data_IF_973955381818
#
_entry.id   IF_973955381818
#
_cell.length_a   1.000
_cell.length_b   1.000
_cell.length_c   1.000
_cell.angle_alpha   90.00
_cell.angle_beta   90.00
_cell.angle_gamma   90.00
#
_symmetry.space_group_name_H-M   'P 1'
#
loop_
_entity.id
_entity.type
_entity.pdbx_description
1 polymer ?
#
# COMPACT_ATOMS: atom_id res chain seq x y z
N UNK A 1 9.47 71.41 -36.48
CA UNK A 1 8.39 71.92 -37.69
C UNK A 1 7.29 71.26 -38.14
N UNK A 2 6.27 71.89 -38.03
CA UNK A 2 4.85 72.04 -37.91
C UNK A 2 3.81 70.13 -37.79
N UNK A 3 3.43 70.43 -37.39
CA UNK A 3 1.81 71.18 -37.27
C UNK A 3 0.81 70.07 -38.48
N UNK A 4 -0.32 69.09 -37.64
CA UNK A 4 -1.59 69.47 -37.28
C UNK A 4 -2.33 68.37 -36.86
N UNK A 5 -3.50 68.48 -35.79
CA UNK A 5 -4.43 69.26 -36.13
C UNK A 5 -5.97 68.21 -36.77
N UNK A 6 -6.47 67.87 -36.06
CA UNK A 6 -7.82 67.53 -36.70
C UNK A 6 -8.72 66.41 -36.25
N UNK A 7 -9.14 66.29 -35.75
CA UNK A 7 -10.91 66.38 -34.99
C UNK A 7 -11.74 65.88 -34.57
N UNK A 8 -12.79 66.23 -33.60
CA UNK A 8 -13.68 65.17 -33.15
C UNK A 8 -15.08 64.85 -34.03
N UNK A 9 -15.35 63.69 -33.44
CA UNK A 9 -16.71 64.00 -33.11
C UNK A 9 -17.21 62.81 -32.25
N UNK A 10 -18.38 63.03 -31.50
CA UNK A 10 -18.68 62.83 -30.41
C UNK A 10 -20.12 61.70 -31.30
N UNK A 11 -20.53 60.74 -30.84
CA UNK A 11 -22.02 59.81 -31.02
C UNK A 11 -21.83 59.56 -29.50
N UNK A 12 -23.22 59.71 -28.79
CA UNK A 12 -23.82 59.18 -27.75
C UNK A 12 -24.85 57.95 -28.61
N UNK A 13 -25.01 56.87 -28.63
CA UNK A 13 -26.12 55.95 -28.22
C UNK A 13 -26.17 55.50 -27.03
N UNK A 14 -26.89 55.90 -26.44
CA UNK A 14 -27.73 54.17 -25.55
C UNK A 14 -28.71 53.70 -25.91
N UNK A 15 -28.22 52.36 -24.84
CA UNK A 15 -29.16 51.22 -25.15
C UNK A 15 -28.49 49.89 -24.40
N UNK A 16 -28.71 49.23 -23.68
CA UNK A 16 -30.09 48.39 -22.68
C UNK A 16 -29.60 47.43 -21.57
N UNK A 17 -29.45 47.44 -20.48
CA UNK A 17 -29.66 46.72 -19.75
C UNK A 17 -29.92 45.14 -20.51
N UNK A 18 -29.51 44.56 -20.22
CA UNK A 18 -29.66 42.94 -20.16
C UNK A 18 -29.03 42.12 -19.47
N UNK A 19 -29.46 42.24 -18.32
CA UNK A 19 -28.81 41.45 -16.98
C UNK A 19 -29.28 39.82 -17.46
N UNK A 20 -28.14 38.79 -17.94
CA UNK A 20 -28.16 37.40 -17.84
C UNK A 20 -27.81 37.34 -16.45
N UNK A 21 -28.63 36.10 -15.62
CA UNK A 21 -27.93 35.25 -14.62
C UNK A 21 -27.12 33.97 -14.99
N UNK A 22 -26.00 34.09 -15.29
CA UNK A 22 -25.63 32.76 -15.51
C UNK A 22 -23.86 32.50 -14.95
N UNK A 23 -23.94 32.74 -13.51
CA UNK A 23 -23.12 32.22 -12.36
C UNK A 23 -23.15 31.73 -11.51
N UNK A 24 -24.33 31.14 -11.14
CA UNK A 24 -25.16 30.27 -9.91
C UNK A 24 -25.10 28.89 -10.21
N UNK A 25 -25.07 28.47 -11.44
CA UNK A 25 -24.94 26.98 -11.97
C UNK A 25 -23.66 26.58 -11.36
N UNK A 26 -22.58 27.02 -11.69
CA UNK A 26 -21.24 26.34 -11.60
C UNK A 26 -20.54 25.84 -11.01
N UNK A 27 -21.06 26.87 -9.25
CA UNK A 27 -20.77 26.40 -8.00
C UNK A 27 -21.31 25.66 -7.19
N UNK A 28 -22.35 25.25 -7.57
CA UNK A 28 -23.19 24.36 -7.43
C UNK A 28 -23.19 23.01 -7.73
N UNK A 29 -22.54 22.90 -9.03
CA UNK A 29 -22.33 21.51 -9.44
C UNK A 29 -20.62 20.88 -9.06
N UNK A 30 -19.97 21.80 -8.66
CA UNK A 30 -18.23 21.67 -8.25
C UNK A 30 -18.72 21.34 -6.94
N UNK A 31 -19.58 21.83 -6.08
CA UNK A 31 -19.45 21.63 -4.76
C UNK A 31 -20.42 20.20 -4.35
N UNK A 32 -20.94 19.58 -5.37
CA UNK A 32 -21.85 18.54 -5.65
C UNK A 32 -20.98 17.34 -6.43
N UNK A 33 -20.18 17.64 -6.90
CA UNK A 33 -18.69 16.76 -7.48
C UNK A 33 -17.53 17.03 -6.29
N UNK A 34 -17.42 17.90 -5.29
CA UNK A 34 -16.74 17.28 -4.36
C UNK A 34 -17.51 16.61 -3.06
N UNK A 35 -18.70 16.40 -2.89
CA UNK A 35 -19.67 15.76 -2.13
C UNK A 35 -19.15 14.30 -2.70
N UNK A 36 -19.10 14.07 -4.02
CA UNK A 36 -19.53 12.40 -4.49
C UNK A 36 -18.09 12.25 -4.11
N UNK A 37 -16.52 12.89 -4.57
CA UNK A 37 -15.35 12.21 -4.17
C UNK A 37 -15.20 11.75 -2.69
N UNK A 38 -15.63 11.43 -1.82
CA UNK A 38 -15.92 11.28 -0.17
C UNK A 38 -16.51 10.46 -0.11
N UNK A 39 -17.72 9.74 -0.69
CA UNK A 39 -18.02 8.54 -1.00
C UNK A 39 -18.22 7.08 -1.37
N UNK A 40 -16.83 7.35 -2.15
CA UNK A 40 -16.16 5.73 -2.76
C UNK A 40 -15.35 5.31 -1.89
N UNK A 41 -15.53 4.96 -0.62
CA UNK A 41 -15.05 4.01 0.33
C UNK A 41 -15.96 2.88 -0.48
N UNK A 42 -15.22 2.24 -1.14
CA UNK A 42 -15.76 0.83 -1.59
C UNK A 42 -16.29 0.23 -0.34
N UNK A 43 -17.00 -0.15 -0.29
CA UNK A 43 -17.07 -1.44 0.54
C UNK A 43 -17.00 -2.42 0.32
N UNK A 44 -15.54 -2.53 0.82
CA UNK A 44 -15.03 -4.15 -0.07
C UNK A 44 -15.14 -4.85 1.26
N UNK A 45 -16.49 -5.80 1.51
CA UNK A 45 -17.13 -6.45 2.38
C UNK A 45 -16.33 -7.96 1.66
N UNK A 46 -15.32 -8.39 2.45
CA UNK A 46 -14.59 -9.34 2.95
C UNK A 46 -15.60 -10.65 3.30
N UNK A 47 -14.80 -12.17 2.58
CA UNK A 47 -15.48 -13.04 3.56
C UNK A 47 -15.30 -13.32 5.50
N UNK A 48 -16.59 -13.35 6.02
CA UNK A 48 -16.55 -13.17 7.65
C UNK A 48 -15.50 -13.92 8.09
N UNK A 49 -14.49 -13.41 8.57
CA UNK A 49 -13.48 -14.53 9.42
C UNK A 49 -13.69 -13.71 10.97
N UNK A 50 -13.41 -14.55 12.41
CA UNK A 50 -13.06 -14.18 13.60
C UNK A 50 -12.27 -13.22 14.02
N UNK A 51 -11.51 -12.75 13.05
CA UNK A 51 -10.75 -11.72 12.72
C UNK A 51 -10.52 -10.92 12.53
N UNK A 52 -11.45 -10.53 11.93
CA UNK A 52 -11.83 -9.21 11.06
C UNK A 52 -11.99 -7.99 11.45
N UNK A 53 -11.78 -7.57 13.14
CA UNK A 53 -11.93 -6.87 13.99
C UNK A 53 -10.27 -6.27 14.05
N UNK A 54 -9.40 -7.44 14.01
CA UNK A 54 -8.04 -7.01 14.33
C UNK A 54 -7.24 -6.99 13.47
N UNK A 55 -7.98 -7.39 11.58
CA UNK A 55 -7.12 -6.68 11.00
C UNK A 55 -7.23 -5.36 10.90
N UNK A 56 -8.69 -5.24 10.65
CA UNK A 56 -9.12 -3.86 10.70
C UNK A 56 -8.32 -2.75 11.69
N UNK A 57 -8.09 -3.30 12.59
CA UNK A 57 -7.55 -2.48 13.75
C UNK A 57 -6.18 -2.29 13.34
N UNK A 58 -5.48 -3.34 13.12
CA UNK A 58 -4.25 -3.18 12.83
C UNK A 58 -3.55 -2.58 11.45
N UNK A 59 -4.88 -2.80 10.13
CA UNK A 59 -4.47 -1.95 9.07
C UNK A 59 -4.69 -0.47 8.95
N UNK A 60 -5.93 0.13 10.01
CA UNK A 60 -5.88 1.51 10.56
C UNK A 60 -4.27 1.95 10.97
N UNK A 61 -4.01 1.15 12.26
CA UNK A 61 -2.89 1.83 13.26
C UNK A 61 -1.66 1.99 12.42
N UNK A 62 -1.45 1.09 11.69
CA UNK A 62 0.22 0.97 10.84
C UNK A 62 -0.04 1.27 9.41
N UNK A 63 -1.56 1.83 8.92
CA UNK A 63 -1.45 2.14 7.81
C UNK A 63 -0.92 1.23 6.29
N UNK A 64 -1.65 -0.56 6.53
CA UNK A 64 -1.47 -0.82 5.74
C UNK A 64 -2.77 -1.59 5.11
N UNK A 65 -2.39 -2.29 4.06
CA UNK A 65 -3.47 -2.18 3.15
C UNK A 65 -4.39 -3.94 3.69
N UNK A 66 -5.86 -3.42 3.88
CA UNK A 66 -6.33 -5.08 4.80
C UNK A 66 -6.46 -5.90 4.17
N UNK A 67 -6.73 -5.61 2.68
CA UNK A 67 -6.64 -6.67 1.57
C UNK A 67 -5.39 -7.36 1.57
N UNK A 68 -3.92 -6.68 1.69
CA UNK A 68 -2.85 -7.26 2.21
C UNK A 68 -2.27 -8.22 3.39
N UNK A 69 -2.86 -7.68 4.15
CA UNK A 69 -2.98 -8.63 5.50
C UNK A 69 -3.55 -9.94 5.09
N UNK A 70 -4.60 -9.47 4.92
CA UNK A 70 -5.75 -10.76 4.49
C UNK A 70 -4.82 -11.74 3.62
N UNK A 71 -4.44 -11.54 2.44
CA UNK A 71 -3.99 -12.29 1.55
C UNK A 71 -2.63 -13.00 2.28
N UNK A 72 -1.73 -12.80 2.59
CA UNK A 72 -0.99 -13.02 4.00
C UNK A 72 -1.33 -14.21 4.34
N UNK A 73 -2.17 -13.46 5.80
CA UNK A 73 -2.94 -14.83 6.74
C UNK A 73 -3.55 -15.62 5.70
N UNK A 74 -4.15 -15.50 4.62
CA UNK A 74 -4.62 -17.00 4.05
C UNK A 74 -3.39 -17.83 3.26
N UNK A 75 -2.47 -17.37 2.85
CA UNK A 75 -1.49 -17.48 2.42
C UNK A 75 -0.63 -18.66 3.52
N UNK A 76 -0.30 -18.07 4.35
CA UNK A 76 0.39 -18.24 5.91
C UNK A 76 -0.18 -19.89 6.52
N UNK A 77 -1.14 -19.48 6.39
CA UNK A 77 -1.53 -20.14 7.60
C UNK A 77 -3.36 -20.94 7.00
N UNK A 78 -3.66 -20.24 6.14
CA UNK A 78 -5.22 -20.57 5.89
C UNK A 78 -5.71 -20.06 7.60
N UNK A 79 -5.79 -18.77 7.22
CA UNK A 79 -6.65 -18.49 8.96
C UNK A 79 -6.72 -19.22 9.81
N UNK A 80 -5.55 -20.06 10.25
CA UNK A 80 -5.60 -20.98 11.32
C UNK A 80 -4.11 -20.51 12.73
N UNK A 81 -4.79 -20.11 13.89
CA UNK A 81 -3.76 -19.23 14.40
C UNK A 81 -2.91 -20.55 15.11
N UNK A 82 -3.03 -21.57 15.14
CA UNK A 82 -1.99 -22.58 16.14
C UNK A 82 -1.25 -23.17 15.05
N UNK A 83 -1.18 -22.75 13.44
CA UNK A 83 0.13 -22.83 13.12
C UNK A 83 1.54 -22.79 13.71
N UNK A 84 1.73 -23.89 13.55
CA UNK A 84 3.70 -23.35 13.87
C UNK A 84 4.82 -24.55 12.52
N UNK A 85 5.15 -23.83 11.70
CA UNK A 85 6.16 -24.30 10.78
C UNK A 85 7.49 -25.25 11.55
N UNK A 86 8.05 -25.64 10.17
CA UNK A 86 9.33 -26.55 10.69
C UNK A 86 10.16 -25.57 10.86
N UNK A 87 10.26 -24.52 10.65
CA UNK A 87 10.91 -23.00 10.70
C UNK A 87 10.99 -22.38 11.92
N UNK A 88 10.23 -22.84 12.65
CA UNK A 88 9.32 -22.02 13.93
C UNK A 88 8.64 -20.83 13.64
N UNK A 89 8.12 -20.69 12.45
CA UNK A 89 7.05 -19.53 12.29
C UNK A 89 6.17 -19.52 13.02
N UNK A 90 5.18 -18.87 13.39
CA UNK A 90 3.71 -19.28 14.28
C UNK A 90 3.13 -18.32 13.76
N UNK A 91 1.48 -18.94 13.93
CA UNK A 91 -0.07 -18.45 14.23
C UNK A 91 -0.37 -17.81 12.27
N UNK A 92 -1.13 -16.62 12.62
CA UNK A 92 -2.21 -16.78 11.28
C UNK A 92 -1.07 -15.69 10.08
N UNK A 93 0.01 -14.96 10.56
CA UNK A 93 0.58 -14.56 9.93
C UNK A 93 2.30 -15.12 9.95
N UNK A 94 2.23 -16.20 10.50
CA UNK A 94 3.87 -17.09 10.60
C UNK A 94 5.02 -16.13 10.69
N UNK A 95 4.80 -15.69 12.14
CA UNK A 95 5.87 -14.75 12.68
C UNK A 95 7.33 -15.64 13.18
N UNK A 96 8.16 -15.02 13.00
CA UNK A 96 9.57 -15.83 13.57
C UNK A 96 9.58 -14.76 14.46
N UNK A 97 10.07 -15.18 15.91
CA UNK A 97 10.18 -14.50 17.42
C UNK A 97 11.59 -13.81 17.18
N UNK A 98 12.23 -14.71 16.61
CA UNK A 98 13.69 -13.41 16.29
C UNK A 98 14.31 -13.28 15.30
N UNK A 99 13.44 -12.90 14.29
CA UNK A 99 13.60 -12.00 13.24
C UNK A 99 12.35 -11.01 13.49
N UNK A 100 11.15 -11.42 12.56
CA UNK A 100 10.06 -10.18 12.24
C UNK A 100 9.09 -9.61 13.47
N UNK A 101 9.70 -10.54 14.11
CA UNK A 101 8.75 -10.58 15.91
C UNK A 101 9.87 -9.41 16.53
N UNK A 102 11.55 -9.80 16.71
CA UNK A 102 11.70 -8.82 17.76
C UNK A 102 11.90 -7.05 17.00
N UNK A 103 11.92 -7.41 15.38
CA UNK A 103 11.70 -5.93 14.45
C UNK A 103 10.61 -5.08 15.12
N UNK A 104 9.38 -5.95 15.02
CA UNK A 104 7.95 -5.62 15.52
C UNK A 104 8.01 -4.94 16.89
N UNK A 105 8.67 -5.47 17.54
CA UNK A 105 9.07 -5.18 19.50
C UNK A 105 9.76 -3.90 18.87
N UNK A 106 10.87 -4.23 19.10
CA UNK A 106 11.38 -2.74 18.75
C UNK A 106 10.83 -1.52 17.82
N UNK A 107 10.16 -1.50 17.13
CA UNK A 107 9.48 -0.96 16.34
C UNK A 107 8.18 -0.08 17.48
N UNK A 108 7.78 -1.05 18.35
CA UNK A 108 6.48 -0.53 19.18
C UNK A 108 7.48 -0.45 20.45
N UNK A 109 8.49 -0.40 20.64
CA UNK A 109 9.05 0.44 22.17
C UNK A 109 9.19 -1.01 22.74
N UNK A 110 9.13 -1.76 22.46
CA UNK A 110 9.69 -3.52 23.36
C UNK A 110 10.56 -3.89 23.09
N UNK A 111 11.28 -4.24 24.32
CA UNK A 111 12.51 -5.08 24.33
C UNK A 111 12.55 -6.77 24.06
N UNK A 112 12.80 -7.34 23.91
CA UNK A 112 13.51 -8.94 23.21
C UNK A 112 12.99 -9.29 22.12
N UNK A 113 11.45 -10.63 22.40
CA UNK A 113 11.08 -10.99 20.83
C UNK A 113 9.89 -11.19 21.28
N UNK A 114 8.70 -11.73 20.93
CA UNK A 114 7.79 -12.53 21.06
C UNK A 114 7.84 -13.75 21.72
N UNK A 115 7.11 -13.85 22.44
CA UNK A 115 6.75 -15.67 23.15
C UNK A 115 6.50 -16.30 22.60
N UNK A 116 6.26 -17.74 22.14
CA UNK A 116 5.11 -18.63 21.19
C UNK A 116 4.00 -18.42 21.81
N UNK A 117 3.77 -18.07 22.78
CA UNK A 117 2.29 -17.58 23.30
C UNK A 117 1.54 -16.83 22.86
N UNK A 118 2.27 -15.75 23.18
CA UNK A 118 1.80 -14.45 22.26
C UNK A 118 1.45 -14.43 20.87
N UNK A 119 2.47 -15.39 20.16
CA UNK A 119 2.59 -15.47 18.89
C UNK A 119 1.36 -16.58 18.19
N UNK A 120 0.91 -17.23 19.17
CA UNK A 120 -0.45 -18.73 19.11
C UNK A 120 -1.54 -16.87 19.49
N UNK A 121 -1.40 -16.24 20.08
CA UNK A 121 -3.14 -15.55 20.20
C UNK A 121 -3.45 -14.49 18.97
N UNK A 122 -4.59 -14.54 18.37
CA UNK A 122 -4.52 -13.71 16.92
C UNK A 122 -4.29 -12.59 17.14
N UNK A 123 -5.00 -11.47 17.88
CA UNK A 123 -4.72 -10.12 17.98
C UNK A 123 -3.37 -9.87 18.09
N UNK A 124 -2.37 -10.28 18.90
CA UNK A 124 -0.63 -10.17 19.09
C UNK A 124 -0.21 -10.60 17.52
N UNK A 125 -0.40 -11.52 17.15
CA UNK A 125 -0.29 -12.43 15.60
C UNK A 125 -0.07 -11.10 14.18
N UNK A 126 -1.47 -10.74 14.30
CA UNK A 126 -1.91 -9.82 13.48
C UNK A 126 -1.23 -8.32 13.46
N UNK A 127 -1.35 -7.94 14.92
CA UNK A 127 -0.33 -6.70 15.36
C UNK A 127 1.04 -6.92 14.90
N UNK A 128 1.62 -7.81 15.42
CA UNK A 128 3.13 -8.03 14.78
C UNK A 128 3.48 -8.04 13.18
N UNK A 129 2.68 -9.22 12.70
CA UNK A 129 2.79 -9.14 11.46
C UNK A 129 2.37 -7.89 10.66
N UNK A 130 1.84 -6.87 10.96
CA UNK A 130 0.95 -5.54 9.90
C UNK A 130 2.60 -4.74 10.44
N UNK A 131 2.87 -4.85 11.41
CA UNK A 131 3.93 -3.86 12.31
C UNK A 131 4.97 -4.06 11.29
N UNK A 132 5.50 -6.02 11.37
CA UNK A 132 6.67 -5.69 10.55
C UNK A 132 6.37 -5.60 8.42
N UNK A 133 5.22 -6.05 8.27
CA UNK A 133 4.96 -5.04 6.48
C UNK A 133 5.55 -3.42 6.52
N UNK A 134 5.02 -2.88 7.92
CA UNK A 134 4.81 -1.32 8.11
C UNK A 134 6.21 -1.00 7.90
N UNK A 135 7.43 -1.63 8.58
CA UNK A 135 9.01 -1.47 9.04
C UNK A 135 9.50 -2.07 7.48
N UNK A 136 8.90 -3.40 6.59
CA UNK A 136 9.47 -3.77 5.47
C UNK A 136 9.51 -2.11 4.80
N UNK A 137 7.58 -1.66 4.46
CA UNK A 137 7.88 -0.43 3.31
C UNK A 137 8.89 1.03 3.92
N UNK A 138 8.44 0.98 5.08
CA UNK A 138 9.13 2.67 5.62
C UNK A 138 10.24 2.40 5.74
N UNK A 139 11.06 1.16 6.42
CA UNK A 139 12.71 0.90 6.61
C UNK A 139 13.04 0.38 5.34
N UNK A 140 12.96 -0.78 5.08
CA UNK A 140 13.86 -1.42 4.44
C UNK A 140 13.59 -1.27 2.74
N UNK A 141 12.28 -0.96 2.53
CA UNK A 141 12.17 -0.52 1.02
C UNK A 141 11.76 1.03 0.78
N UNK A 142 11.82 1.65 1.82
CA UNK A 142 11.71 3.12 1.33
C UNK A 142 12.90 4.04 0.38
N UNK A 143 11.91 4.38 -0.63
CA UNK A 143 12.28 4.96 -1.67
C UNK A 143 11.78 4.26 -3.15
N UNK A 144 11.38 3.32 -3.17
CA UNK A 144 10.59 2.64 -4.05
C UNK A 144 9.06 3.57 -4.57
N UNK A 145 9.09 4.02 -5.41
CA UNK A 145 8.37 4.74 -5.90
C UNK A 145 6.58 4.64 -6.69
N UNK A 146 6.95 3.47 -7.01
CA UNK A 146 5.60 3.22 -7.83
C UNK A 146 5.07 2.10 -7.15
N UNK A 147 3.45 2.40 -6.38
CA UNK A 147 2.61 1.91 -5.54
C UNK A 147 2.92 0.47 -5.76
N UNK A 148 2.56 -0.54 -6.95
CA UNK A 148 2.44 -1.80 -7.46
C UNK A 148 3.47 -2.46 -7.25
N UNK A 149 5.15 -1.98 -7.88
CA UNK A 149 6.32 -2.34 -7.21
C UNK A 149 6.31 -2.69 -5.69
N UNK A 150 6.21 -1.44 -5.16
CA UNK A 150 6.02 -1.42 -3.78
C UNK A 150 5.46 -2.75 -2.94
N UNK A 151 4.05 -2.74 -3.64
CA UNK A 151 3.78 -4.30 -3.27
C UNK A 151 3.90 -5.45 -3.58
N UNK A 152 4.72 -5.09 -4.54
CA UNK A 152 5.49 -6.57 -4.69
C UNK A 152 6.64 -6.90 -4.52
N UNK A 153 7.32 -5.84 -4.14
CA UNK A 153 8.87 -6.25 -3.50
C UNK A 153 8.09 -6.46 -1.46
N UNK A 154 7.09 -5.66 -1.39
CA UNK A 154 6.92 -5.76 0.37
C UNK A 154 6.57 -7.49 0.11
N UNK A 155 5.59 -8.09 -0.70
CA UNK A 155 5.15 -9.68 -0.44
C UNK A 155 7.05 -10.52 -0.57
N UNK A 156 7.54 -9.85 -1.22
CA UNK A 156 8.71 -10.67 -1.32
C UNK A 156 9.38 -10.61 -0.23
N UNK A 157 9.64 -9.47 0.28
CA UNK A 157 10.46 -8.77 1.36
C UNK A 157 10.16 -9.72 2.33
N UNK A 158 8.96 -9.77 3.01
CA UNK A 158 7.80 -10.49 3.60
C UNK A 158 8.64 -12.20 4.21
N UNK A 159 8.45 -12.76 2.95
CA UNK A 159 9.12 -14.23 3.06
C UNK A 159 10.39 -14.45 3.11
N UNK A 160 11.31 -13.28 2.08
CA UNK A 160 13.07 -13.58 2.20
C UNK A 160 14.04 -12.51 3.53
N UNK A 161 13.08 -11.68 3.35
CA UNK A 161 13.92 -10.42 3.81
C UNK A 161 13.67 -9.44 2.96
N UNK A 162 13.94 -7.79 2.83
CA UNK A 162 14.49 -7.11 2.07
C UNK A 162 15.68 -6.58 1.51
N UNK A 163 16.92 -7.83 2.08
CA UNK A 163 18.20 -7.56 1.72
C UNK A 163 18.15 -8.29 0.69
N UNK A 164 17.48 -10.01 1.03
CA UNK A 164 17.97 -10.93 0.17
C UNK A 164 17.20 -10.31 -1.62
N UNK A 165 15.82 -9.76 -1.83
CA UNK A 165 15.12 -8.87 -2.82
C UNK A 165 16.45 -7.91 -3.04
N UNK A 166 17.00 -7.45 -2.48
CA UNK A 166 17.55 -5.65 -2.72
C UNK A 166 19.14 -6.19 -3.85
N UNK A 167 19.77 -7.77 -2.91
CA UNK A 167 21.03 -8.11 -3.88
C UNK A 167 20.60 -8.44 -5.11
N UNK A 168 19.23 -8.88 -5.00
CA UNK A 168 19.42 -9.06 -6.63
C UNK A 168 18.90 -8.26 -7.89
N UNK A 169 19.32 -7.00 -7.43
CA UNK A 169 19.43 -5.97 -8.14
C UNK A 169 21.07 -5.58 -8.02
N UNK A 170 21.63 -5.17 -6.47
CA UNK A 170 22.69 -4.57 -6.92
C UNK A 170 22.88 -4.66 -5.10
N UNK A 171 24.19 -4.83 -4.42
CA UNK A 171 25.17 -4.78 -3.04
C UNK A 171 24.36 -4.03 -2.30
N UNK A 172 24.22 -2.53 -2.92
CA UNK A 172 24.19 -1.01 -2.39
C UNK A 172 22.86 -0.86 -2.58
N UNK A 173 22.23 -0.27 -1.57
CA UNK A 173 20.85 -0.32 -1.21
C UNK A 173 20.34 0.52 -2.21
N UNK A 174 21.06 1.86 -2.12
CA UNK A 174 20.38 3.09 -3.30
C UNK A 174 20.46 2.48 -4.56
N UNK A 175 21.72 2.05 -5.12
CA UNK A 175 21.60 1.63 -6.51
C UNK A 175 20.48 0.36 -6.73
N UNK A 176 20.53 -0.36 -5.52
CA UNK A 176 19.20 -0.98 -5.99
C UNK A 176 17.96 -0.61 -6.08
N UNK A 177 17.09 0.49 -5.54
CA UNK A 177 16.49 1.38 -4.89
C UNK A 177 16.05 1.11 -6.66
N UNK A 178 17.10 2.43 -7.17
CA UNK A 178 17.56 2.84 -8.47
C UNK A 178 17.05 2.08 -9.67
N UNK A 179 17.65 1.14 -9.49
CA UNK A 179 16.84 -0.16 -10.67
C UNK A 179 15.74 -0.66 -10.18
N UNK A 180 15.04 -0.57 -9.62
CA UNK A 180 13.66 -0.98 -9.29
C UNK A 180 13.01 0.08 -9.90
N UNK A 181 13.33 1.26 -9.43
CA UNK A 181 12.29 2.47 -9.89
C UNK A 181 12.42 2.55 -11.33
N UNK A 182 13.63 1.82 -12.28
CA UNK A 182 13.60 2.04 -13.63
C UNK A 182 12.86 0.95 -13.83
N UNK A 183 12.30 -0.10 -13.86
CA UNK A 183 11.12 -0.99 -14.12
C UNK A 183 10.23 -0.68 -13.64
N UNK A 184 9.07 -1.34 -15.09
CA UNK A 184 7.97 -1.16 -14.38
C UNK A 184 7.37 -2.05 -13.82
N UNK A 185 6.25 -2.15 -13.10
CA UNK A 185 5.56 -3.42 -12.26
C UNK A 185 5.64 -5.21 -12.55
N UNK A 186 5.61 -4.39 -13.73
CA UNK A 186 5.65 -6.39 -14.58
C UNK A 186 7.15 -6.53 -14.94
N UNK A 187 8.03 -5.94 -15.47
CA UNK A 187 8.88 -6.00 -15.46
C UNK A 187 9.96 -6.45 -13.94
N UNK A 188 9.33 -5.42 -13.25
CA UNK A 188 10.05 -6.13 -11.86
C UNK A 188 9.19 -7.33 -11.02
N UNK A 189 8.05 -7.97 -11.53
CA UNK A 189 7.87 -9.11 -11.49
C UNK A 189 8.41 -10.01 -12.04
N UNK A 190 9.06 -10.01 -13.15
CA UNK A 190 9.91 -10.57 -13.94
C UNK A 190 10.79 -10.81 -12.99
N UNK A 191 11.56 -10.05 -12.78
CA UNK A 191 13.13 -9.91 -12.73
C UNK A 191 12.91 -10.76 -10.97
N UNK A 192 11.55 -10.79 -10.48
CA UNK A 192 11.82 -11.61 -9.22
C UNK A 192 11.47 -13.49 -9.32
N UNK A 193 10.23 -13.25 -10.56
CA UNK A 193 10.63 -14.38 -11.49
C UNK A 193 11.69 -15.48 -11.50
N UNK A 194 12.58 -14.74 -12.57
CA UNK A 194 13.63 -15.33 -13.10
C UNK A 194 15.20 -15.12 -12.12
N UNK A 195 15.07 -14.29 -11.47
CA UNK A 195 16.54 -13.73 -10.97
C UNK A 195 16.34 -13.62 -9.01
N UNK A 196 15.51 -14.35 -8.32
CA UNK A 196 15.56 -14.19 -7.24
C UNK A 196 16.03 -15.50 -6.88
N UNK A 197 17.56 -15.91 -5.87
CA UNK A 197 17.98 -16.91 -6.09
C UNK A 197 17.35 -17.88 -5.09
N UNK A 198 16.35 -17.76 -3.68
CA UNK A 198 15.38 -18.52 -3.29
C UNK A 198 13.76 -19.03 -3.98
N UNK A 199 14.03 -20.22 -4.67
CA UNK A 199 13.10 -20.48 -4.95
C UNK A 199 11.35 -20.17 -4.69
N UNK A 200 11.36 -19.99 -3.17
CA UNK A 200 9.86 -19.56 -2.62
C UNK A 200 9.45 -18.60 -2.64
N UNK A 201 10.31 -17.45 -3.37
CA UNK A 201 10.06 -16.02 -2.95
C UNK A 201 9.10 -15.78 -4.48
N UNK A 202 9.55 -16.46 -5.85
CA UNK A 202 8.57 -16.02 -6.70
C UNK A 202 7.07 -16.66 -6.30
N UNK A 203 7.09 -18.06 -6.19
CA UNK A 203 5.89 -18.26 -5.79
C UNK A 203 4.90 -18.04 -4.14
N UNK A 204 5.57 -17.68 -3.63
CA UNK A 204 5.15 -16.83 -2.61
C UNK A 204 4.86 -15.45 -3.08
N UNK A 205 5.34 -14.47 -4.10
CA UNK A 205 4.72 -13.28 -4.68
C UNK A 205 3.71 -14.10 -5.82
N UNK A 206 3.86 -15.08 -6.36
CA UNK A 206 2.95 -15.67 -6.86
C UNK A 206 1.23 -15.64 -6.08
N UNK A 207 1.13 -16.71 -4.98
CA UNK A 207 0.32 -16.61 -4.03
C UNK A 207 -0.55 -15.85 -3.57
N UNK A 208 0.45 -14.70 -2.83
CA UNK A 208 0.01 -13.54 -2.20
C UNK A 208 -0.96 -12.71 -3.37
N UNK A 209 -0.27 -12.56 -4.57
CA UNK A 209 -0.81 -11.67 -5.55
C UNK A 209 -2.40 -12.36 -6.42
N UNK A 210 -2.40 -13.52 -6.14
CA UNK A 210 -3.59 -14.37 -6.25
C UNK A 210 -4.58 -14.00 -4.89
N UNK A 211 -4.34 -14.57 -3.71
CA UNK A 211 -5.19 -14.27 -2.79
C UNK A 211 -5.74 -12.96 -2.49
N UNK A 212 -4.80 -11.74 -2.90
CA UNK A 212 -5.57 -10.49 -2.73
C UNK A 212 -6.32 -10.36 -4.11
N UNK A 213 -5.96 -10.50 -5.16
CA UNK A 213 -6.63 -10.23 -6.21
C UNK A 213 -8.18 -10.77 -6.42
N UNK A 214 -8.01 -12.16 -5.98
CA UNK A 214 -9.39 -12.64 -5.14
C UNK A 214 -10.40 -12.09 -4.36
N UNK A 215 -9.50 -11.87 -3.21
CA UNK A 215 -10.14 -10.90 -2.32
C UNK A 215 -10.61 -9.53 -2.82
N UNK A 216 -9.89 -8.85 -3.75
CA UNK A 216 -10.68 -7.55 -4.36
C UNK A 216 -11.20 -7.53 -5.69
N UNK A 217 -11.92 -8.89 -5.98
CA UNK A 217 -12.65 -8.98 -7.48
C UNK A 217 -14.23 -9.28 -6.78
N UNK A 218 -13.78 -9.76 -5.81
CA UNK A 218 -15.32 -10.42 -5.12
C UNK A 218 -16.16 -9.16 -4.44
N UNK A 219 -15.98 -8.03 -4.87
CA UNK A 219 -16.22 -6.60 -4.32
C UNK A 219 -15.81 -5.81 -5.27
#
# INVERSE_FOLDING_TARGET
MKKNIGGALVFLLLAGCSSEPEKQVSTQRMLNKSSNLSTVQQNISFPRTPFDEFIRESASRYNVDETLIRAIIEVESNFRPEVVSKSNAIGLMQIKASTAGRDAYRYQGKSGEPSSHELKDPKTNIDIGTTYIRILKEQHLAGINHPQTMYYATVVAYVNGAGALLRTFDNDKGRAIAMINSLTPEEFYQHVQSKHPAPQAPRYLWKVKNAYNALAINY
#
